data_IF_326123348919
#
_entry.id   IF_326123348919
#
_cell.length_a   1.000
_cell.length_b   1.000
_cell.length_c   1.000
_cell.angle_alpha   90.00
_cell.angle_beta   90.00
_cell.angle_gamma   90.00
#
_symmetry.space_group_name_H-M   'P 1'
#
loop_
_entity.id
_entity.type
_entity.pdbx_description
1 polymer ?
#
# COMPACT_ATOMS: atom_id res chain seq x y z
N UNK A 1 -5.03 -20.13 -26.63
CA UNK A 1 -4.96 -19.45 -25.77
C UNK A 1 -3.52 -18.77 -25.67
N UNK A 2 -3.78 -17.22 -25.79
CA UNK A 2 -2.64 -16.84 -25.87
C UNK A 2 -2.33 -16.57 -24.06
N UNK A 3 -0.72 -16.90 -23.80
CA UNK A 3 -0.22 -16.93 -22.30
C UNK A 3 -0.40 -15.38 -22.19
N UNK A 4 -1.26 -14.88 -21.11
CA UNK A 4 -1.18 -13.67 -21.07
C UNK A 4 0.02 -12.99 -19.71
N UNK A 5 0.80 -14.23 -19.51
CA UNK A 5 1.70 -13.87 -18.07
C UNK A 5 2.91 -15.18 -18.36
N UNK A 6 4.30 -14.30 -18.53
CA UNK A 6 5.39 -15.28 -18.53
C UNK A 6 5.86 -15.32 -17.28
N UNK A 7 6.30 -16.53 -17.07
CA UNK A 7 6.92 -16.09 -15.46
C UNK A 7 8.81 -16.53 -15.84
N UNK A 8 9.53 -15.81 -15.01
CA UNK A 8 11.10 -16.15 -15.52
C UNK A 8 11.71 -16.36 -14.13
N UNK A 9 12.42 -16.85 -14.53
CA UNK A 9 13.22 -17.66 -12.77
C UNK A 9 14.92 -17.50 -13.40
N UNK A 10 14.83 -16.34 -11.84
CA UNK A 10 16.56 -16.08 -12.09
C UNK A 10 17.61 -16.75 -10.95
N UNK A 11 18.28 -17.50 -11.18
CA UNK A 11 19.28 -18.07 -9.77
C UNK A 11 20.87 -16.94 -9.81
N UNK A 12 20.97 -16.50 -8.45
CA UNK A 12 21.96 -16.21 -8.45
C UNK A 12 23.12 -16.47 -8.56
N UNK A 13 23.47 -17.92 -8.79
CA UNK A 13 24.44 -18.72 -8.93
C UNK A 13 23.57 -20.09 -9.84
N UNK A 14 25.22 -19.73 -10.88
CA UNK A 14 24.12 -21.19 -11.95
C UNK A 14 24.31 -22.29 -11.93
N UNK A 15 24.87 -22.29 -10.55
CA UNK A 15 25.62 -23.92 -10.29
C UNK A 15 26.04 -24.04 -9.02
N UNK A 16 25.84 -25.13 -8.00
CA UNK A 16 25.97 -25.21 -6.56
C UNK A 16 27.05 -26.18 -6.36
N UNK A 17 28.32 -26.21 -5.59
CA UNK A 17 29.12 -27.26 -6.13
C UNK A 17 28.32 -28.22 -4.31
N UNK A 18 28.57 -29.52 -4.90
CA UNK A 18 28.34 -30.89 -3.80
C UNK A 18 28.93 -30.78 -2.42
N UNK A 19 28.23 -30.07 -1.74
CA UNK A 19 28.77 -29.99 -0.50
C UNK A 19 28.59 -30.46 0.87
N UNK A 20 28.88 -31.08 1.62
CA UNK A 20 27.62 -30.93 2.79
C UNK A 20 27.48 -30.08 3.55
N UNK A 21 27.68 -28.99 3.33
CA UNK A 21 27.82 -27.74 4.08
C UNK A 21 25.93 -27.45 3.53
N UNK A 22 25.16 -26.70 4.45
CA UNK A 22 23.91 -25.80 3.76
C UNK A 22 24.22 -24.43 3.04
N UNK A 23 23.97 -24.57 1.95
CA UNK A 23 24.30 -23.39 0.87
C UNK A 23 23.05 -22.70 0.88
N UNK A 24 23.46 -21.16 0.53
CA UNK A 24 21.85 -19.99 0.12
C UNK A 24 21.70 -19.78 -0.88
N UNK A 25 20.75 -19.87 -1.74
CA UNK A 25 20.12 -20.20 -2.44
C UNK A 25 19.41 -18.62 -3.27
N UNK A 26 19.61 -18.21 -3.46
CA UNK A 26 18.27 -16.93 -4.35
C UNK A 26 18.33 -17.11 -5.35
N UNK A 27 16.80 -16.77 -5.62
CA UNK A 27 15.84 -17.42 -7.20
C UNK A 27 15.00 -15.96 -6.90
N UNK A 28 15.21 -14.97 -8.02
CA UNK A 28 14.15 -14.02 -8.61
C UNK A 28 13.22 -15.10 -9.36
N UNK A 29 11.96 -14.19 -9.02
CA UNK A 29 10.79 -14.72 -9.81
C UNK A 29 9.52 -13.96 -10.56
N UNK A 30 10.20 -13.96 -11.57
CA UNK A 30 9.21 -12.48 -12.53
C UNK A 30 8.28 -13.08 -12.87
N UNK A 31 7.20 -12.26 -12.73
CA UNK A 31 6.09 -12.26 -13.54
C UNK A 31 5.78 -11.34 -15.13
N UNK A 32 6.03 -11.47 -15.86
CA UNK A 32 6.05 -10.50 -16.62
C UNK A 32 4.60 -10.30 -17.59
N UNK A 33 4.09 -9.66 -17.74
CA UNK A 33 2.37 -9.97 -18.10
C UNK A 33 2.72 -9.53 -20.18
N UNK A 34 2.34 -10.07 -21.34
CA UNK A 34 2.21 -9.91 -22.31
C UNK A 34 1.55 -8.25 -22.39
N UNK A 35 1.96 -7.91 -24.20
CA UNK A 35 1.26 -6.34 -24.27
C UNK A 35 -0.24 -5.94 -23.99
N UNK A 36 -0.92 -7.01 -24.31
CA UNK A 36 -2.67 -7.02 -24.34
C UNK A 36 -2.81 -6.74 -22.83
N UNK A 37 -1.78 -7.43 -21.96
CA UNK A 37 -2.71 -7.58 -20.29
C UNK A 37 -1.94 -6.35 -19.72
N UNK A 38 -0.35 -5.88 -20.63
CA UNK A 38 0.03 -4.61 -20.07
C UNK A 38 -0.76 -3.26 -20.14
N UNK A 39 -1.31 -3.37 -21.01
CA UNK A 39 -2.42 -2.31 -22.11
C UNK A 39 -3.86 -2.36 -20.66
N UNK A 40 -3.78 -3.06 -19.85
CA UNK A 40 -5.18 -3.45 -19.29
C UNK A 40 -5.25 -2.81 -18.00
N UNK A 41 -5.71 -1.32 -18.24
CA UNK A 41 -6.36 -0.88 -16.24
C UNK A 41 -7.12 -1.57 -15.67
N UNK A 42 -6.77 -1.69 -14.29
CA UNK A 42 -7.79 -1.60 -13.19
C UNK A 42 -8.06 -0.39 -12.65
N UNK A 43 -9.48 -0.23 -12.49
CA UNK A 43 -10.17 0.79 -11.85
C UNK A 43 -9.84 0.81 -10.37
N UNK A 44 -9.46 1.92 -9.95
CA UNK A 44 -9.13 2.35 -7.98
C UNK A 44 -10.48 2.16 -7.78
N UNK A 45 -10.31 2.11 -6.37
CA UNK A 45 -10.62 2.22 -4.81
C UNK A 45 -10.19 2.43 -4.07
N UNK A 46 -9.56 3.79 -3.80
CA UNK A 46 -8.71 4.35 -3.44
C UNK A 46 -9.02 5.07 -2.47
N UNK A 47 -8.90 5.06 -0.65
CA UNK A 47 -8.82 5.63 0.57
C UNK A 47 -7.34 6.12 0.82
N UNK A 48 -8.09 7.50 1.04
CA UNK A 48 -6.57 8.31 1.55
C UNK A 48 -7.09 8.85 2.78
N UNK A 49 -5.84 8.25 4.00
CA UNK A 49 -6.19 8.12 5.61
C UNK A 49 -4.98 9.22 6.25
N UNK A 50 -5.33 10.36 5.95
CA UNK A 50 -4.42 11.75 6.45
C UNK A 50 -4.31 12.31 7.76
N UNK A 51 -3.11 12.34 8.43
CA UNK A 51 -2.62 12.58 9.65
C UNK A 51 -2.71 14.58 9.41
N UNK A 52 -3.42 15.09 10.11
CA UNK A 52 -3.29 16.17 10.12
C UNK A 52 -3.70 16.87 12.03
N UNK A 53 -2.00 15.92 12.50
CA UNK A 53 -1.93 16.57 13.46
C UNK A 53 -0.98 17.67 13.73
N UNK A 54 -0.58 18.13 15.26
CA UNK A 54 0.29 19.11 15.47
C UNK A 54 1.14 19.51 14.65
N UNK A 55 2.16 18.12 14.32
CA UNK A 55 3.26 17.62 14.02
C UNK A 55 3.19 18.30 12.16
N UNK A 56 2.06 17.83 11.94
CA UNK A 56 1.80 18.47 10.56
C UNK A 56 2.00 19.76 9.76
N UNK A 57 1.87 20.60 11.06
CA UNK A 57 1.74 22.14 11.34
C UNK A 57 3.06 22.58 9.58
N UNK A 58 2.99 23.72 9.08
CA UNK A 58 3.43 24.68 8.23
C UNK A 58 3.70 23.50 6.61
N UNK A 59 4.85 23.70 6.40
CA UNK A 59 5.33 22.74 5.00
C UNK A 59 4.88 21.18 4.91
N UNK A 60 4.74 20.62 5.82
CA UNK A 60 4.33 18.92 5.48
C UNK A 60 2.65 19.00 5.43
N UNK A 61 1.86 19.97 6.26
CA UNK A 61 0.29 20.02 5.38
C UNK A 61 -0.22 20.42 3.96
N UNK A 62 1.14 21.31 3.56
CA UNK A 62 0.96 22.39 2.53
C UNK A 62 1.58 21.00 1.43
N UNK A 63 2.46 20.59 1.38
CA UNK A 63 3.21 19.19 0.48
C UNK A 63 2.28 17.94 0.44
N UNK A 64 1.64 17.70 1.48
CA UNK A 64 0.35 16.73 1.53
C UNK A 64 -0.64 16.98 0.78
N UNK A 65 -1.12 18.37 1.07
CA UNK A 65 -2.95 19.02 0.09
C UNK A 65 -1.99 18.85 -1.17
N UNK A 66 -1.09 19.44 -1.51
CA UNK A 66 -0.44 19.27 -3.10
C UNK A 66 -0.31 17.68 -3.62
N UNK A 67 0.27 16.81 -3.32
CA UNK A 67 0.34 15.44 -3.35
C UNK A 67 -1.16 15.02 -3.21
N UNK A 68 -2.29 15.29 -2.30
CA UNK A 68 -3.38 14.33 -2.48
C UNK A 68 -4.37 15.36 -4.17
N UNK A 69 -4.04 16.57 -4.59
CA UNK A 69 -4.39 17.55 -5.71
C UNK A 69 -3.94 16.84 -7.01
N UNK A 70 -2.42 16.57 -6.79
CA UNK A 70 -1.69 15.61 -7.72
C UNK A 70 -1.80 14.76 -7.94
N UNK A 71 -2.33 13.58 -6.83
CA UNK A 71 -2.89 12.38 -7.01
C UNK A 71 -4.43 12.53 -8.11
N UNK A 72 -5.54 12.92 -7.29
CA UNK A 72 -6.76 13.35 -7.61
C UNK A 72 -6.61 13.54 -9.04
N UNK A 73 -5.71 14.82 -9.78
CA UNK A 73 -4.94 15.37 -11.19
C UNK A 73 -5.31 13.84 -11.97
N UNK A 74 -4.37 12.79 -11.81
CA UNK A 74 -4.01 11.38 -12.41
C UNK A 74 -5.23 10.61 -12.53
N UNK A 75 -5.43 10.25 -11.92
CA UNK A 75 -6.93 9.55 -11.40
C UNK A 75 -7.61 9.36 -12.34
N UNK A 76 -8.68 8.23 -13.02
CA UNK A 76 -9.56 8.94 -14.07
C UNK A 76 -11.02 8.56 -13.48
N UNK A 77 -11.43 8.91 -14.16
CA UNK A 77 -13.23 9.48 -14.03
C UNK A 77 -13.97 8.36 -13.50
N UNK A 78 -13.55 6.90 -13.45
CA UNK A 78 -14.63 5.97 -12.98
C UNK A 78 -13.57 5.13 -11.92
N UNK A 79 -12.50 5.89 -11.40
CA UNK A 79 -11.91 5.78 -10.37
C UNK A 79 -13.11 6.04 -8.70
N UNK A 80 -12.84 5.53 -7.83
CA UNK A 80 -13.40 5.74 -6.65
C UNK A 80 -12.23 6.03 -5.87
N UNK A 81 -12.68 7.34 -4.95
CA UNK A 81 -11.53 7.86 -4.21
C UNK A 81 -12.53 8.36 -2.86
N UNK A 82 -11.87 8.06 -1.76
CA UNK A 82 -12.46 8.69 -0.67
C UNK A 82 -11.21 9.21 0.37
N UNK A 83 -11.57 10.73 1.03
CA UNK A 83 -10.05 10.90 1.83
C UNK A 83 -10.76 11.23 3.44
N UNK A 84 -10.04 10.60 4.00
CA UNK A 84 -10.16 10.19 5.70
C UNK A 84 -9.00 11.37 6.13
N UNK A 85 -9.47 12.29 6.91
CA UNK A 85 -8.45 12.82 7.56
C UNK A 85 -8.51 12.42 9.04
N UNK A 86 -7.18 12.60 10.52
CA UNK A 86 -7.37 12.44 11.68
C UNK A 86 -6.64 13.28 12.03
N UNK A 87 -6.36 13.36 13.74
CA UNK A 87 -5.91 13.48 14.52
C UNK A 87 -6.17 13.11 15.83
N UNK A 88 -6.38 13.85 16.86
CA UNK A 88 -7.24 13.51 18.17
C UNK A 88 -8.72 12.86 17.76
N UNK A 89 -9.17 13.21 16.62
CA UNK A 89 -10.40 12.63 15.95
C UNK A 89 -10.33 12.25 14.62
N UNK A 90 -11.35 12.05 14.40
CA UNK A 90 -11.38 11.40 12.35
C UNK A 90 -12.64 11.88 12.15
N UNK A 91 -12.50 12.27 10.25
CA UNK A 91 -13.79 12.32 10.02
C UNK A 91 -13.40 12.08 8.40
N UNK A 92 -14.27 11.40 7.79
CA UNK A 92 -14.60 11.67 6.34
C UNK A 92 -14.71 12.78 5.99
N UNK A 93 -13.71 13.97 5.20
CA UNK A 93 -13.55 14.66 4.24
C UNK A 93 -14.49 14.77 2.85
N UNK A 94 -13.94 13.84 2.46
CA UNK A 94 -14.73 13.08 0.55
C UNK A 94 -15.30 11.83 1.60
N UNK A 95 -16.04 11.09 1.15
CA UNK A 95 -16.58 10.34 0.91
C UNK A 95 -16.71 9.50 -0.41
N UNK A 96 -16.53 8.01 -0.18
CA UNK A 96 -16.43 7.32 -1.24
C UNK A 96 -16.89 7.57 -2.70
N UNK A 97 -16.63 8.18 -3.14
CA UNK A 97 -17.05 9.01 -4.57
C UNK A 97 -16.24 8.71 -5.93
N UNK A 98 -17.06 8.79 -6.90
CA UNK A 98 -16.33 8.67 -8.34
C UNK A 98 -15.78 9.93 -8.84
N UNK A 99 -14.72 10.37 -9.55
CA UNK A 99 -14.28 11.41 -10.09
C UNK A 99 -14.71 12.44 -10.70
N UNK A 100 -15.63 12.26 -10.87
CA UNK A 100 -17.12 13.01 -11.51
C UNK A 100 -16.84 14.99 -11.73
N UNK A 101 -15.89 14.86 -10.46
CA UNK A 101 -15.50 16.48 -10.26
C UNK A 101 -14.82 16.33 -9.11
N UNK A 102 -13.18 16.52 -9.83
CA UNK A 102 -12.02 17.07 -9.60
C UNK A 102 -11.71 18.14 -8.91
N UNK A 103 -12.32 19.50 -9.25
CA UNK A 103 -12.08 20.87 -8.62
C UNK A 103 -12.93 20.99 -7.31
N UNK A 104 -13.73 20.07 -7.17
CA UNK A 104 -14.70 19.94 -5.67
C UNK A 104 -14.08 19.38 -4.99
N UNK A 105 -13.23 18.18 -5.26
CA UNK A 105 -12.45 17.62 -4.25
C UNK A 105 -11.62 18.38 -4.15
N UNK A 106 -10.68 18.86 -4.52
CA UNK A 106 -9.57 19.22 -4.20
C UNK A 106 -10.10 20.40 -3.57
N UNK A 107 -10.86 21.51 -3.98
CA UNK A 107 -11.56 22.58 -3.00
C UNK A 107 -11.56 22.07 -1.48
N UNK A 108 -11.70 21.01 -1.48
CA UNK A 108 -12.64 19.72 0.24
C UNK A 108 -11.03 19.87 0.99
N UNK A 109 -9.98 19.41 0.17
CA UNK A 109 -8.52 18.90 0.63
C UNK A 109 -7.87 20.21 0.63
N UNK A 110 -8.09 21.51 0.23
CA UNK A 110 -7.44 23.11 0.49
C UNK A 110 -7.95 23.03 1.62
N UNK A 111 -9.26 22.85 2.32
CA UNK A 111 -9.32 23.14 3.32
C UNK A 111 -8.67 22.68 4.84
N UNK A 112 -7.92 21.42 4.75
CA UNK A 112 -6.98 20.43 5.93
C UNK A 112 -6.62 21.65 5.92
N UNK A 113 -6.78 21.43 7.58
CA UNK A 113 -5.73 22.40 8.67
C UNK A 113 -4.65 21.46 9.55
N UNK A 114 -3.89 21.52 9.75
CA UNK A 114 -3.18 20.93 10.93
C UNK A 114 -3.26 20.97 12.77
N UNK A 115 -3.73 20.11 13.48
CA UNK A 115 -3.71 20.38 14.29
C UNK A 115 -4.17 19.38 15.35
N UNK A 116 -3.99 19.28 17.01
CA UNK A 116 -4.84 18.11 17.69
C UNK A 116 -3.37 17.27 18.11
N UNK A 117 -3.65 15.89 18.75
CA UNK A 117 -3.06 15.12 18.58
C UNK A 117 -2.96 13.77 17.74
N UNK A 118 -2.71 12.65 18.27
CA UNK A 118 -2.93 11.59 17.04
C UNK A 118 -3.26 10.43 17.31
N UNK A 119 -4.59 9.96 16.84
CA UNK A 119 -5.06 8.55 16.95
C UNK A 119 -5.46 7.94 16.01
N UNK A 120 -4.54 7.30 15.33
CA UNK A 120 -4.49 6.79 13.76
C UNK A 120 -5.52 5.37 13.71
N UNK A 121 -6.32 4.76 14.87
CA UNK A 121 -7.50 3.76 14.73
C UNK A 121 -8.68 4.09 14.15
N UNK A 122 -8.46 5.43 14.62
CA UNK A 122 -10.06 6.25 14.37
C UNK A 122 -9.84 6.38 12.76
N UNK A 123 -8.78 6.85 12.04
CA UNK A 123 -8.85 7.56 10.79
C UNK A 123 -8.58 6.32 9.92
N UNK A 124 -8.08 5.15 10.17
CA UNK A 124 -8.14 3.63 9.76
C UNK A 124 -9.42 3.49 9.70
N UNK A 125 -10.24 3.17 10.75
CA UNK A 125 -11.31 2.70 10.84
C UNK A 125 -12.12 3.14 9.63
N UNK A 126 -12.28 4.49 9.47
CA UNK A 126 -13.10 5.31 8.95
C UNK A 126 -12.78 4.92 7.74
N UNK A 127 -11.34 5.04 7.28
CA UNK A 127 -11.05 5.63 5.89
C UNK A 127 -10.93 3.45 5.39
N UNK A 128 -11.04 2.62 5.67
CA UNK A 128 -11.04 1.70 5.63
C UNK A 128 -12.76 0.76 5.10
N UNK A 129 -13.56 1.55 6.28
CA UNK A 129 -15.13 1.45 5.97
C UNK A 129 -15.22 2.35 4.90
N UNK A 130 -14.69 3.34 4.08
CA UNK A 130 -15.03 4.16 3.19
C UNK A 130 -14.89 2.90 1.61
N UNK A 131 -13.99 2.33 1.89
CA UNK A 131 -13.01 1.72 0.48
C UNK A 131 -13.57 0.40 0.75
N UNK A 132 -14.23 -0.08 1.67
CA UNK A 132 -14.91 -1.68 2.02
C UNK A 132 -16.31 -1.64 1.72
N UNK A 133 -17.05 0.04 1.39
CA UNK A 133 -18.22 -0.48 1.15
C UNK A 133 -18.72 -0.11 -0.19
N UNK A 134 -17.81 -0.08 -0.89
CA UNK A 134 -17.67 0.37 -2.55
C UNK A 134 -16.52 -0.57 -3.23
N UNK A 135 -16.24 -1.84 -2.31
CA UNK A 135 -15.09 -2.95 -2.83
C UNK A 135 -15.70 -3.98 -3.81
N UNK A 136 -14.93 -4.09 -4.90
CA UNK A 136 -15.39 -4.49 -6.03
C UNK A 136 -14.29 -5.25 -6.21
N UNK A 137 -14.52 -7.12 -7.30
CA UNK A 137 -13.81 -7.46 -7.51
C UNK A 137 -12.77 -7.17 -8.82
N UNK A 138 -13.25 -6.34 -9.58
CA UNK A 138 -12.60 -5.89 -10.78
C UNK A 138 -11.51 -4.21 -10.67
N UNK A 139 -11.55 -4.10 -9.24
CA UNK A 139 -11.34 -2.98 -9.00
C UNK A 139 -9.74 -3.30 -7.76
N UNK A 140 -8.75 -2.09 -8.01
CA UNK A 140 -8.02 -2.21 -7.11
C UNK A 140 -8.27 -1.02 -5.57
N UNK A 141 -8.38 -2.45 -4.69
CA UNK A 141 -8.91 -1.67 -3.65
C UNK A 141 -7.69 -1.71 -2.58
N UNK A 142 -7.47 -0.40 -1.95
CA UNK A 142 -6.71 -0.21 -1.83
C UNK A 142 -6.52 1.19 -0.42
N UNK A 143 -6.02 1.13 0.66
CA UNK A 143 -5.75 2.38 1.27
C UNK A 143 -4.37 3.17 1.46
N UNK A 144 -4.19 4.42 1.24
CA UNK A 144 -3.29 4.75 1.71
C UNK A 144 -3.02 5.67 2.75
N UNK A 145 -2.19 5.37 4.02
CA UNK A 145 -2.33 5.99 5.31
C UNK A 145 -0.82 7.15 5.37
N UNK A 146 -0.65 8.00 5.67
CA UNK A 146 0.62 8.82 5.65
C UNK A 146 0.02 9.58 7.41
N UNK A 147 1.40 9.49 8.21
CA UNK A 147 1.32 9.90 9.24
C UNK A 147 3.02 10.50 9.41
N UNK A 148 3.22 11.56 10.39
CA UNK A 148 4.51 11.87 10.65
C UNK A 148 4.62 11.81 12.20
N UNK A 149 3.61 10.90 12.98
CA UNK A 149 4.14 10.88 14.16
C UNK A 149 3.39 9.60 15.10
N UNK A 150 3.90 9.67 16.50
CA UNK A 150 3.39 8.07 16.76
C UNK A 150 1.97 8.30 17.30
N UNK A 151 1.17 7.36 16.83
CA UNK A 151 -0.17 7.18 17.47
C UNK A 151 0.23 6.83 19.43
N UNK A 152 -1.10 7.55 19.96
CA UNK A 152 -1.46 7.40 21.35
C UNK A 152 -1.94 6.64 21.75
N UNK A 153 -0.96 5.16 22.11
CA UNK A 153 -1.81 4.00 23.11
C UNK A 153 -2.95 3.17 22.47
N UNK A 154 -3.26 3.33 20.74
CA UNK A 154 -4.38 2.78 19.88
C UNK A 154 -3.69 1.60 19.14
N UNK A 155 -2.49 1.18 18.89
CA UNK A 155 -1.43 0.27 18.43
C UNK A 155 -2.16 -1.07 17.80
N UNK A 156 -2.98 -1.27 18.99
CA UNK A 156 -3.34 -3.18 19.08
C UNK A 156 -4.42 -2.90 17.84
N UNK A 157 -5.23 -1.73 18.16
CA UNK A 157 -6.27 -1.33 17.50
C UNK A 157 -6.01 -1.06 15.62
N UNK A 158 -4.91 -0.70 15.84
CA UNK A 158 -4.72 -0.56 14.54
C UNK A 158 -3.96 -1.54 13.69
N UNK A 159 -3.41 -2.61 14.38
CA UNK A 159 -3.02 -3.98 13.95
C UNK A 159 -4.34 -5.06 13.81
N UNK A 160 -5.52 -4.70 14.74
CA UNK A 160 -6.72 -5.91 14.64
C UNK A 160 -6.83 -5.19 13.17
N UNK A 161 -7.17 -3.69 12.93
CA UNK A 161 -7.90 -3.34 11.71
C UNK A 161 -7.13 -3.27 10.63
N UNK A 162 -5.38 -3.72 10.42
CA UNK A 162 -4.43 -3.99 9.55
C UNK A 162 -4.91 -5.83 8.72
N UNK A 163 -5.32 -6.29 9.97
CA UNK A 163 -5.89 -7.71 10.04
C UNK A 163 -7.09 -8.25 8.86
N UNK A 164 -7.82 -7.10 9.36
CA UNK A 164 -9.17 -7.24 8.96
C UNK A 164 -9.29 -6.84 7.57
N UNK A 165 -8.49 -5.82 7.35
CA UNK A 165 -7.85 -5.23 5.56
C UNK A 165 -7.32 -6.44 5.04
N UNK A 166 -6.56 -7.00 5.53
CA UNK A 166 -5.75 -8.51 4.51
C UNK A 166 -6.72 -8.97 4.64
N UNK A 167 -7.69 -10.13 5.59
CA UNK A 167 -8.58 -10.22 5.20
C UNK A 167 -9.94 -10.31 4.19
N UNK A 168 -9.88 -8.89 3.71
CA UNK A 168 -10.59 -8.11 2.89
C UNK A 168 -10.16 -7.62 1.85
N UNK A 169 -8.66 -8.34 1.65
CA UNK A 169 -8.26 -7.57 0.26
C UNK A 169 -8.13 -6.56 0.47
N UNK A 170 -7.66 -5.20 1.36
CA UNK A 170 -7.59 -3.64 0.97
C UNK A 170 -5.92 -3.73 1.78
N UNK A 171 -5.07 -4.00 1.14
CA UNK A 171 -3.62 -3.79 1.26
C UNK A 171 -3.57 -1.96 1.97
N UNK A 172 -2.99 -2.09 3.11
CA UNK A 172 -2.39 -0.47 3.34
C UNK A 172 -1.26 -0.09 3.04
N UNK A 173 -1.21 0.79 2.39
CA UNK A 173 0.39 1.30 2.23
C UNK A 173 0.55 2.72 2.57
N UNK A 174 1.46 2.38 3.98
CA UNK A 174 1.92 3.41 4.46
C UNK A 174 3.02 4.05 4.50
N UNK A 175 2.57 5.51 4.69
CA UNK A 175 3.79 6.12 4.58
C UNK A 175 4.11 7.09 6.14
N UNK A 176 5.45 7.08 6.08
CA UNK A 176 6.13 7.64 7.60
C UNK A 176 6.79 8.81 7.39
N UNK A 177 6.06 10.27 7.66
CA UNK A 177 7.61 11.25 7.37
C UNK A 177 8.03 11.60 8.37
N UNK A 178 9.52 11.61 8.21
CA UNK A 178 10.55 12.28 8.84
C UNK A 178 10.67 11.17 9.88
N UNK A 179 11.42 11.46 11.43
CA UNK A 179 12.41 10.36 11.95
C UNK A 179 11.50 10.00 13.11
N UNK A 180 9.93 10.73 13.52
CA UNK A 180 9.65 10.80 14.83
C UNK A 180 8.04 9.56 14.94
N UNK A 181 7.69 8.98 13.65
CA UNK A 181 6.60 7.92 13.49
C UNK A 181 7.30 6.53 13.87
N UNK A 182 6.30 5.39 14.30
CA UNK A 182 6.66 4.47 15.04
C UNK A 182 7.07 3.54 13.52
N UNK A 183 8.08 3.43 13.20
CA UNK A 183 8.28 2.22 11.73
C UNK A 183 8.14 0.99 12.15
N UNK A 184 7.89 0.36 13.16
CA UNK A 184 7.98 -1.32 13.65
C UNK A 184 6.21 -1.10 13.62
N UNK A 185 5.04 -0.25 13.67
CA UNK A 185 4.22 -0.37 13.85
C UNK A 185 3.17 -0.26 12.21
N UNK A 186 4.08 0.52 11.57
CA UNK A 186 4.13 1.19 10.18
C UNK A 186 3.92 -0.03 9.39
N UNK A 187 5.14 -0.77 9.55
CA UNK A 187 5.71 -1.71 8.85
C UNK A 187 4.76 -3.29 9.08
N UNK A 188 4.25 -3.31 10.16
CA UNK A 188 3.40 -4.28 10.85
C UNK A 188 2.12 -4.11 10.39
N UNK A 189 1.75 -3.02 9.93
CA UNK A 189 0.28 -2.48 9.42
C UNK A 189 0.29 -2.70 7.64
N UNK A 190 1.39 -2.81 7.58
CA UNK A 190 1.59 -2.93 5.74
C UNK A 190 1.94 -3.89 5.33
N UNK A 191 2.61 -4.87 6.20
CA UNK A 191 2.71 -6.10 5.76
C UNK A 191 1.46 -7.13 6.62
N UNK A 192 1.00 -7.18 7.57
CA UNK A 192 -0.57 -7.49 8.28
C UNK A 192 -1.47 -7.63 6.80
N UNK A 193 -1.65 -6.05 6.30
CA UNK A 193 -2.55 -5.98 5.08
C UNK A 193 -2.48 -6.61 3.91
N UNK A 194 -1.45 -6.99 3.42
CA UNK A 194 -0.67 -7.13 1.98
C UNK A 194 -0.05 -6.43 1.30
N UNK A 195 -0.03 -5.23 2.47
CA UNK A 195 0.42 -3.43 1.90
C UNK A 195 2.19 -3.30 1.87
N UNK A 196 2.32 -2.20 2.32
CA UNK A 196 3.76 -2.24 3.00
C UNK A 196 4.13 -0.87 3.67
N UNK A 197 5.07 -0.58 3.77
CA UNK A 197 5.69 0.88 4.69
C UNK A 197 6.78 1.14 3.59
N UNK A 198 6.68 2.71 3.22
CA UNK A 198 8.12 3.78 2.82
C UNK A 198 8.00 4.78 3.64
N UNK A 199 9.40 5.20 3.81
CA UNK A 199 9.67 6.51 4.68
C UNK A 199 9.67 7.74 3.38
N UNK A 200 9.01 8.84 4.08
CA UNK A 200 9.19 9.65 3.44
C UNK A 200 9.99 10.96 4.17
N UNK A 201 11.58 10.82 3.67
CA UNK A 201 12.36 11.33 4.61
C UNK A 201 12.00 13.50 4.93
N UNK A 202 11.49 13.61 3.97
CA UNK A 202 11.20 15.14 3.99
C UNK A 202 9.65 15.47 3.85
N UNK A 203 9.41 17.12 3.63
CA UNK A 203 8.41 17.26 3.23
C UNK A 203 8.18 17.66 1.80
N UNK A 204 9.60 17.81 0.86
CA UNK A 204 9.40 17.72 -0.37
C UNK A 204 9.78 16.23 -1.29
N UNK A 205 9.61 15.29 -0.39
CA UNK A 205 9.81 14.20 -0.71
C UNK A 205 7.86 13.39 -0.71
N UNK A 206 7.04 14.31 0.06
CA UNK A 206 5.75 13.84 0.19
C UNK A 206 5.31 13.54 -1.30
N UNK A 207 5.50 14.77 -2.28
CA UNK A 207 5.04 14.56 -3.50
C UNK A 207 5.03 13.32 -4.60
N UNK A 208 6.60 13.15 -4.87
CA UNK A 208 7.01 12.42 -5.52
C UNK A 208 6.78 11.31 -4.93
N UNK A 209 6.90 10.39 -3.53
CA UNK A 209 6.73 9.66 -3.31
C UNK A 209 4.88 9.41 -3.25
N UNK A 210 4.54 10.11 -2.71
CA UNK A 210 2.79 9.94 -2.90
C UNK A 210 1.99 9.48 -4.60
N UNK A 211 2.98 10.26 -5.20
CA UNK A 211 2.73 10.02 -6.94
C UNK A 211 3.10 9.31 -7.36
N UNK A 212 4.28 8.14 -6.71
CA UNK A 212 4.41 7.01 -6.95
C UNK A 212 4.09 6.24 -6.80
N UNK A 213 3.59 6.25 -5.60
CA UNK A 213 2.47 4.97 -4.72
C UNK A 213 0.88 5.02 -5.51
N UNK A 214 0.36 5.99 -5.73
CA UNK A 214 -0.34 5.75 -6.79
C UNK A 214 -0.74 5.54 -8.23
N UNK A 215 0.61 5.56 -8.79
CA UNK A 215 1.17 5.47 -10.53
C UNK A 215 1.18 4.45 -10.08
N UNK A 216 1.75 3.46 -8.82
CA UNK A 216 2.17 2.10 -8.83
C UNK A 216 0.99 1.09 -8.86
N UNK A 217 0.10 1.45 -8.06
CA UNK A 217 -1.52 0.87 -7.82
C UNK A 217 -2.42 1.13 -8.96
N UNK A 218 -1.39 2.24 -10.19
CA UNK A 218 -2.10 1.98 -11.01
C UNK A 218 -2.09 1.43 -12.64
N UNK A 219 -0.73 1.24 -12.40
CA UNK A 219 -0.33 -0.22 -13.02
C UNK A 219 -0.44 -1.87 -12.59
N UNK A 220 -1.08 -1.98 -11.51
CA UNK A 220 -1.44 -3.54 -10.97
C UNK A 220 -1.93 -4.10 -12.20
N UNK A 221 -1.43 -5.18 -12.75
CA UNK A 221 -2.29 -5.92 -14.00
C UNK A 221 -2.42 -6.84 -13.51
N UNK A 222 -2.24 -7.32 -12.70
CA UNK A 222 -2.65 -8.67 -11.65
C UNK A 222 -2.84 -8.50 -10.23
N UNK A 223 -3.98 -8.93 -10.05
CA UNK A 223 -4.45 -9.24 -8.51
C UNK A 223 -4.52 -10.28 -7.67
N UNK A 224 -3.97 -10.71 -6.25
CA UNK A 224 -4.28 -12.18 -5.93
C UNK A 224 -3.58 -13.17 -6.28
N UNK A 225 -2.20 -12.92 -7.01
CA UNK A 225 -1.69 -14.11 -7.34
C UNK A 225 -1.02 -15.37 -6.57
N UNK A 226 -1.50 -16.00 -6.61
CA UNK A 226 -1.02 -17.58 -6.06
C UNK A 226 -0.12 -18.13 -7.04
N UNK A 227 1.76 -18.27 -6.33
CA UNK A 227 2.18 -18.38 -6.69
C UNK A 227 3.14 -20.45 -5.76
N UNK A 228 3.05 -21.27 -6.83
CA UNK A 228 3.12 -22.90 -6.30
C UNK A 228 4.69 -23.08 -6.13
N UNK A 229 5.67 -23.29 -5.92
CA UNK A 229 7.00 -23.58 -6.23
C UNK A 229 7.24 -25.08 -6.05
N UNK A 230 7.53 -25.76 -6.71
CA UNK A 230 7.96 -27.44 -6.18
C UNK A 230 9.68 -27.28 -6.07
N UNK A 231 9.99 -27.90 -4.73
CA UNK A 231 11.42 -27.95 -4.40
C UNK A 231 11.88 -29.52 -4.60
N UNK A 232 12.73 -29.79 -5.38
CA UNK A 232 13.39 -31.51 -4.89
C UNK A 232 13.84 -31.30 -3.58
N UNK A 233 14.18 -32.83 -3.33
CA UNK A 233 14.58 -33.42 -1.91
C UNK A 233 15.75 -32.77 -1.43
N UNK A 234 15.74 -32.20 -0.48
CA UNK A 234 17.02 -31.57 0.21
C UNK A 234 16.71 -29.79 0.19
N UNK A 235 15.81 -29.47 -0.51
CA UNK A 235 15.87 -27.85 -1.02
C UNK A 235 14.73 -27.39 0.33
N UNK A 236 14.77 -26.31 0.86
CA UNK A 236 13.22 -25.72 1.82
C UNK A 236 13.84 -24.63 1.51
N UNK A 237 12.46 -23.70 1.24
CA UNK A 237 12.70 -22.12 1.42
C UNK A 237 12.72 -21.83 2.89
N UNK A 238 13.83 -20.77 2.50
CA UNK A 238 14.11 -20.12 4.34
C UNK A 238 13.17 -18.70 4.44
N UNK A 239 12.69 -17.76 3.14
CA UNK A 239 11.94 -16.83 3.51
C UNK A 239 11.86 -15.83 2.09
N UNK A 240 10.36 -15.69 1.69
CA UNK A 240 10.11 -15.53 0.52
C UNK A 240 9.58 -14.01 0.27
N UNK A 241 10.06 -13.30 -0.35
CA UNK A 241 10.01 -12.05 -0.36
C UNK A 241 9.42 -11.68 -1.49
N UNK A 242 8.40 -10.72 -1.62
CA UNK A 242 7.97 -9.57 -3.14
C UNK A 242 9.05 -8.91 -2.80
N UNK A 243 9.34 -8.33 -3.88
CA UNK A 243 10.48 -7.13 -4.41
C UNK A 243 9.72 -5.87 -5.51
N UNK A 244 8.69 -6.32 -5.82
CA UNK A 244 7.94 -5.11 -7.21
C UNK A 244 6.30 -5.95 -6.37
N UNK A 245 5.37 -4.73 -6.31
CA UNK A 245 6.11 -3.48 -6.58
C UNK A 245 6.67 -3.16 -5.15
N UNK A 246 6.18 -3.91 -4.06
CA UNK A 246 7.02 -2.88 -2.97
C UNK A 246 8.00 -4.32 -2.16
N UNK A 247 8.60 -4.25 -1.48
CA UNK A 247 9.31 -5.38 -0.79
C UNK A 247 8.26 -5.40 0.40
N UNK A 248 8.07 -7.11 0.87
CA UNK A 248 7.16 -7.27 1.71
C UNK A 248 7.70 -8.76 2.37
N UNK A 249 7.30 -9.09 2.77
CA UNK A 249 7.79 -10.66 3.51
C UNK A 249 6.16 -11.61 3.17
N UNK A 250 5.93 -12.16 2.25
CA UNK A 250 5.49 -12.96 2.00
C UNK A 250 4.90 -14.56 2.66
N UNK A 251 5.59 -14.61 3.76
CA UNK A 251 5.32 -16.21 4.33
C UNK A 251 5.64 -16.92 3.13
N UNK A 252 5.45 -18.21 3.47
CA UNK A 252 5.00 -19.18 3.03
C UNK A 252 3.99 -20.59 3.53
N UNK A 253 3.52 -21.38 2.76
CA UNK A 253 1.97 -22.42 3.42
C UNK A 253 3.41 -23.35 3.01
N UNK A 254 3.16 -24.67 3.78
CA UNK A 254 4.24 -25.74 3.08
C UNK A 254 2.60 -26.56 2.42
N UNK A 255 2.43 -26.46 1.30
CA UNK A 255 1.71 -28.08 0.31
C UNK A 255 1.96 -28.95 1.52
N UNK A 256 1.27 -30.07 1.70
CA UNK A 256 1.76 -31.27 2.28
C UNK A 256 2.44 -31.84 1.22
N UNK A 257 2.84 -33.16 1.41
CA UNK A 257 3.69 -33.86 0.08
C UNK A 257 2.47 -35.34 -0.35
#
# INVERSE_FOLDING_TARGET
MAEQLKLEATLNKPAVPVTSAQQLLYVLIEAVPDEVVAQVRMKLNFGFVLDRSGSMRGEKIDRLIEAVELALSRMQADDLVSVTIFSDSARVLVPSTRLSSRSSLAAQVRRIRAGGGTEMSRGLSLGLREVYQHRETDRINQVLLLTDGQTHGDEPQCLKLAREAGEHQIPIQALGLGDDWNENLLDEIGTISGGGADLVAGADDIVPIFTQTVQRSQQAVLKNAHLTLRLVAGVSPRQVWQVTPMISNLGYTPLGE
#
